data_IF_864990671706
#
_entry.id   IF_864990671706
#
_cell.length_a   1.000
_cell.length_b   1.000
_cell.length_c   1.000
_cell.angle_alpha   90.00
_cell.angle_beta   90.00
_cell.angle_gamma   90.00
#
_symmetry.space_group_name_H-M   'P 1'
#
loop_
_entity.id
_entity.type
_entity.pdbx_description
1 polymer ?
#
# COMPACT_ATOMS: atom_id res chain seq x y z
N UNK A 1 44.46 -55.21 -14.09
CA UNK A 1 43.54 -54.58 -15.14
C UNK A 1 42.15 -55.02 -14.57
N UNK A 2 41.60 -55.57 -13.67
CA UNK A 2 40.20 -55.93 -12.55
C UNK A 2 40.10 -54.46 -11.64
N UNK A 3 41.13 -53.95 -10.80
CA UNK A 3 41.12 -53.09 -10.15
C UNK A 3 40.40 -52.05 -10.41
N UNK A 4 40.35 -51.47 -11.83
CA UNK A 4 40.11 -50.35 -12.26
C UNK A 4 38.49 -49.88 -12.46
N UNK A 5 38.06 -51.05 -13.25
CA UNK A 5 36.60 -51.30 -13.25
C UNK A 5 36.12 -51.46 -12.30
N UNK A 6 36.25 -51.76 -11.05
CA UNK A 6 35.43 -51.55 -9.42
C UNK A 6 35.54 -50.25 -9.23
N UNK A 7 36.84 -49.80 -9.19
CA UNK A 7 36.47 -48.14 -8.86
C UNK A 7 35.56 -47.48 -9.83
N UNK A 8 35.57 -47.73 -10.66
CA UNK A 8 34.48 -46.71 -11.84
C UNK A 8 33.09 -47.40 -11.91
N UNK A 9 32.93 -48.36 -11.07
CA UNK A 9 31.55 -49.01 -10.84
C UNK A 9 31.12 -48.42 -9.35
N UNK A 10 32.30 -48.12 -7.87
CA UNK A 10 31.95 -47.59 -7.07
C UNK A 10 31.41 -46.08 -7.06
N UNK A 11 32.12 -44.92 -7.75
CA UNK A 11 32.27 -43.62 -8.25
C UNK A 11 31.13 -43.34 -8.79
N UNK A 12 30.32 -44.41 -9.60
CA UNK A 12 28.70 -44.22 -10.45
C UNK A 12 28.41 -44.24 -9.61
N UNK A 13 28.16 -45.88 -8.75
CA UNK A 13 27.10 -45.71 -7.61
C UNK A 13 26.93 -44.70 -6.60
N UNK A 14 28.00 -44.32 -6.38
CA UNK A 14 28.56 -43.14 -5.47
C UNK A 14 27.62 -41.83 -6.18
N UNK A 15 27.62 -41.37 -7.41
CA UNK A 15 26.89 -40.10 -8.03
C UNK A 15 25.68 -40.72 -8.42
N UNK A 16 25.03 -41.70 -8.49
CA UNK A 16 23.57 -42.16 -8.88
C UNK A 16 23.06 -42.12 -7.28
N UNK A 17 23.77 -42.43 -6.02
CA UNK A 17 23.34 -41.82 -4.97
C UNK A 17 23.12 -40.58 -4.56
N UNK A 18 24.32 -40.17 -4.76
CA UNK A 18 23.93 -38.31 -4.47
C UNK A 18 22.97 -37.86 -5.42
N UNK A 19 22.88 -37.98 -6.64
CA UNK A 19 21.74 -38.00 -7.38
C UNK A 19 20.38 -37.99 -7.08
N UNK A 20 20.50 -39.09 -6.94
CA UNK A 20 18.93 -39.48 -5.54
C UNK A 20 19.22 -38.88 -4.06
N UNK A 21 19.56 -38.38 -3.67
CA UNK A 21 19.51 -37.72 -2.39
C UNK A 21 19.26 -35.88 -2.61
N UNK A 22 19.71 -35.97 -4.24
CA UNK A 22 19.37 -34.18 -4.93
C UNK A 22 17.70 -34.23 -5.22
N UNK A 23 16.92 -33.69 -4.06
CA UNK A 23 15.45 -33.25 -4.42
C UNK A 23 14.84 -32.63 -5.02
N UNK A 24 14.39 -33.68 -6.45
CA UNK A 24 13.58 -32.79 -7.27
C UNK A 24 12.62 -31.97 -7.01
N UNK A 25 13.02 -30.81 -7.13
CA UNK A 25 11.82 -29.70 -7.07
C UNK A 25 10.89 -29.87 -8.01
N UNK A 26 10.79 -30.59 -9.42
CA UNK A 26 10.27 -30.36 -10.20
C UNK A 26 9.02 -31.46 -9.36
N UNK A 27 9.42 -32.46 -9.28
CA UNK A 27 8.25 -33.14 -8.80
C UNK A 27 6.77 -32.84 -7.77
N UNK A 28 7.22 -31.55 -7.28
CA UNK A 28 6.20 -30.79 -6.09
C UNK A 28 4.89 -30.99 -6.96
N UNK A 29 3.70 -30.89 -6.28
CA UNK A 29 2.55 -30.80 -6.44
C UNK A 29 2.23 -29.26 -6.73
N UNK A 30 1.59 -28.49 -8.09
CA UNK A 30 1.00 -27.31 -8.52
C UNK A 30 0.56 -26.41 -6.82
N UNK A 31 0.02 -27.28 -5.84
CA UNK A 31 -0.42 -26.16 -4.96
C UNK A 31 0.55 -26.45 -4.12
N UNK A 32 1.88 -26.92 -3.46
CA UNK A 32 2.60 -26.29 -2.95
C UNK A 32 3.61 -25.63 -3.69
N UNK A 33 3.78 -25.80 -4.88
CA UNK A 33 5.04 -24.53 -5.81
C UNK A 33 4.03 -23.14 -5.89
N UNK A 34 2.40 -23.28 -5.61
CA UNK A 34 1.65 -22.05 -6.14
C UNK A 34 1.94 -21.47 -4.55
N UNK A 35 1.95 -22.42 -3.11
CA UNK A 35 1.80 -21.74 -2.00
C UNK A 35 3.95 -21.08 -1.77
N UNK A 36 4.55 -21.57 -2.25
CA UNK A 36 5.82 -21.13 -2.74
C UNK A 36 5.90 -19.76 -3.06
N UNK A 37 5.41 -20.02 -4.36
CA UNK A 37 5.38 -18.80 -5.13
C UNK A 37 4.63 -17.79 -4.88
N UNK A 38 3.57 -18.02 -4.05
CA UNK A 38 2.81 -16.77 -3.11
C UNK A 38 3.68 -15.77 -2.20
N UNK A 39 4.48 -16.54 -1.53
CA UNK A 39 5.98 -15.71 -0.38
C UNK A 39 6.87 -15.21 -1.51
N UNK A 40 6.81 -15.09 -2.66
CA UNK A 40 7.90 -14.25 -3.62
C UNK A 40 7.10 -13.11 -4.00
N UNK A 41 8.23 -12.17 -4.38
CA UNK A 41 7.68 -10.30 -4.89
C UNK A 41 7.29 -10.55 -5.94
N UNK A 42 6.37 -9.91 -6.46
CA UNK A 42 5.57 -9.60 -7.84
C UNK A 42 6.75 -9.70 -8.95
N UNK A 43 7.96 -9.20 -8.94
CA UNK A 43 9.49 -8.77 -9.63
C UNK A 43 9.81 -10.54 -9.40
N UNK A 44 9.82 -10.82 -8.49
CA UNK A 44 10.77 -12.18 -8.47
C UNK A 44 9.50 -13.26 -8.91
N UNK A 45 7.94 -12.98 -8.79
CA UNK A 45 7.56 -13.99 -9.96
C UNK A 45 7.85 -13.70 -11.17
N UNK A 46 7.54 -12.66 -11.52
CA UNK A 46 7.49 -12.34 -12.88
C UNK A 46 8.94 -12.06 -13.91
N UNK A 47 10.11 -11.93 -12.94
CA UNK A 47 11.42 -11.88 -13.50
C UNK A 47 12.26 -13.16 -13.12
N UNK A 48 12.27 -14.10 -12.24
CA UNK A 48 12.52 -15.23 -12.24
C UNK A 48 12.03 -16.73 -12.66
N UNK A 49 10.97 -16.52 -11.00
CA UNK A 49 10.06 -17.73 -11.21
C UNK A 49 9.41 -18.30 -12.79
N UNK A 50 8.55 -17.09 -13.35
CA UNK A 50 8.14 -17.66 -14.62
C UNK A 50 9.27 -17.93 -15.59
N UNK A 51 10.52 -18.14 -15.41
CA UNK A 51 11.61 -18.32 -16.25
C UNK A 51 12.31 -19.77 -15.77
N UNK A 52 11.88 -20.19 -13.99
CA UNK A 52 12.46 -21.99 -14.07
C UNK A 52 11.96 -22.38 -14.89
N UNK A 53 10.80 -22.93 -14.87
CA UNK A 53 10.59 -23.84 -15.39
C UNK A 53 8.74 -24.34 -16.13
N UNK A 54 8.35 -24.88 -16.90
CA UNK A 54 7.11 -25.21 -17.77
C UNK A 54 6.46 -24.86 -16.87
N UNK A 55 6.39 -25.57 -15.22
CA UNK A 55 5.17 -25.72 -14.59
C UNK A 55 5.23 -24.88 -13.28
N UNK A 56 6.23 -24.08 -13.10
CA UNK A 56 6.11 -22.60 -12.68
C UNK A 56 5.68 -21.69 -13.09
N UNK A 57 5.73 -21.84 -14.58
CA UNK A 57 5.30 -20.98 -15.37
C UNK A 57 3.83 -20.60 -15.91
N UNK A 58 3.30 -22.35 -15.85
CA UNK A 58 2.15 -22.48 -15.62
C UNK A 58 1.06 -21.73 -14.68
N UNK A 59 2.07 -22.45 -13.71
CA UNK A 59 0.78 -21.68 -11.88
C UNK A 59 0.96 -20.20 -12.26
N UNK A 60 2.16 -19.71 -12.52
CA UNK A 60 1.96 -17.78 -12.54
C UNK A 60 1.45 -17.18 -13.75
N UNK A 61 0.52 -18.33 -14.47
CA UNK A 61 -0.41 -17.86 -15.28
C UNK A 61 -1.60 -17.71 -15.00
N UNK A 62 -1.74 -18.68 -13.22
CA UNK A 62 -3.18 -18.80 -12.72
C UNK A 62 -3.47 -17.20 -12.21
N UNK A 63 -5.10 -17.43 -12.54
CA UNK A 63 -5.67 -16.19 -12.02
C UNK A 63 -5.12 -15.71 -10.56
N UNK A 64 -5.23 -17.56 -9.50
CA UNK A 64 -5.25 -17.09 -8.44
C UNK A 64 -4.08 -16.88 -7.50
N UNK A 65 -2.90 -17.06 -8.71
CA UNK A 65 -1.72 -16.16 -8.53
C UNK A 65 -1.77 -14.47 -7.89
N UNK A 66 -2.75 -14.14 -8.45
CA UNK A 66 -2.54 -12.32 -8.70
C UNK A 66 -4.04 -11.92 -8.24
N UNK A 67 -4.81 -12.28 -6.98
CA UNK A 67 -5.74 -11.98 -6.40
C UNK A 67 -5.10 -11.00 -5.22
N UNK A 68 -3.97 -10.86 -4.89
CA UNK A 68 -3.43 -10.04 -4.15
C UNK A 68 -2.33 -9.67 -4.78
N UNK A 69 -2.34 -7.81 -4.39
CA UNK A 69 -0.46 -7.99 -5.59
C UNK A 69 -0.48 -6.64 -4.39
N UNK A 70 1.03 -6.41 -4.22
CA UNK A 70 1.60 -5.22 -3.51
C UNK A 70 2.80 -4.88 -4.53
N UNK A 71 2.77 -3.81 -4.98
CA UNK A 71 3.82 -2.93 -5.73
C UNK A 71 4.33 -1.79 -4.60
N UNK A 72 4.57 -2.04 -3.86
CA UNK A 72 4.56 -0.80 -2.73
C UNK A 72 6.20 -0.94 -2.81
N UNK A 73 7.07 -2.65 -3.20
CA UNK A 73 8.38 -3.14 -2.84
C UNK A 73 9.17 -3.04 -4.11
N UNK A 74 7.94 -2.94 -5.41
CA UNK A 74 8.55 -2.94 -6.45
C UNK A 74 9.92 -2.29 -7.03
N UNK A 75 11.02 -2.73 -7.06
CA UNK A 75 12.19 -2.17 -7.51
C UNK A 75 12.38 -1.19 -8.52
N UNK A 76 13.03 0.06 -8.34
CA UNK A 76 13.26 1.58 -9.26
C UNK A 76 13.57 1.26 -10.76
N UNK A 77 14.01 -0.52 -10.45
CA UNK A 77 14.77 -0.74 -12.58
C UNK A 77 14.14 -0.69 -13.25
N UNK A 78 12.59 -1.18 -13.19
CA UNK A 78 12.11 -0.71 -14.18
C UNK A 78 11.22 0.68 -14.65
N UNK A 79 11.11 0.31 -15.57
CA UNK A 79 10.99 2.18 -16.19
C UNK A 79 9.31 1.72 -16.81
N UNK A 80 8.81 1.15 -16.56
CA UNK A 80 7.01 0.91 -17.14
C UNK A 80 6.66 0.43 -16.13
N UNK A 81 6.27 0.60 -14.83
CA UNK A 81 5.44 0.46 -13.54
C UNK A 81 3.85 0.08 -13.99
N UNK A 82 3.52 1.00 -14.80
CA UNK A 82 2.51 1.03 -15.22
C UNK A 82 1.81 0.36 -16.30
N UNK A 83 2.53 -0.41 -17.26
CA UNK A 83 2.40 -1.36 -18.33
C UNK A 83 2.83 -2.83 -17.62
N UNK A 84 3.13 -2.76 -16.47
CA UNK A 84 3.65 -4.34 -15.91
C UNK A 84 2.19 -4.18 -14.63
N UNK A 85 1.93 -3.06 -14.24
CA UNK A 85 0.51 -3.22 -13.34
C UNK A 85 -0.35 -3.86 -14.35
N UNK A 86 -0.72 -3.05 -15.40
CA UNK A 86 -1.76 -3.54 -16.06
C UNK A 86 -1.72 -4.82 -16.80
N UNK A 87 -0.42 -5.71 -16.93
CA UNK A 87 -0.36 -7.02 -17.01
C UNK A 87 -0.70 -7.76 -15.72
N UNK A 88 -0.37 -7.31 -15.10
CA UNK A 88 -0.77 -8.04 -13.26
C UNK A 88 -2.10 -8.16 -13.25
N UNK A 89 -2.49 -7.38 -13.50
CA UNK A 89 -4.25 -6.94 -13.66
C UNK A 89 -4.96 -7.77 -14.65
N UNK A 90 -4.60 -7.83 -15.73
CA UNK A 90 -5.33 -8.69 -16.82
C UNK A 90 -4.70 -10.32 -16.54
N UNK A 91 -3.73 -10.59 -15.76
CA UNK A 91 -3.65 -11.89 -15.24
C UNK A 91 -4.34 -12.25 -14.19
N UNK A 92 -4.83 -11.20 -13.19
CA UNK A 92 -6.02 -11.91 -12.35
C UNK A 92 -7.44 -12.39 -12.91
N UNK A 93 -7.62 -11.70 -14.18
CA UNK A 93 -9.15 -12.06 -15.09
C UNK A 93 -10.30 -11.89 -14.13
N UNK A 94 -9.90 -10.53 -13.54
CA UNK A 94 -11.38 -9.91 -12.83
C UNK A 94 -11.61 -10.27 -11.16
N UNK A 95 -10.45 -11.49 -10.68
CA UNK A 95 -10.49 -12.24 -9.49
C UNK A 95 -9.43 -11.19 -8.73
N UNK A 96 -9.00 -10.33 -8.79
CA UNK A 96 -8.32 -8.97 -7.94
C UNK A 96 -8.89 -8.51 -6.92
N UNK A 97 -8.57 -9.18 -6.05
CA UNK A 97 -9.25 -8.99 -4.57
C UNK A 97 -8.56 -7.71 -3.67
N UNK A 98 -7.14 -7.99 -3.62
CA UNK A 98 -6.39 -6.75 -3.17
C UNK A 98 -5.30 -5.97 -4.04
N UNK A 99 -4.97 -4.42 -3.77
CA UNK A 99 -4.17 -4.12 -4.68
C UNK A 99 -3.54 -2.83 -4.07
N UNK A 100 -2.24 -2.91 -4.10
CA UNK A 100 -1.46 -1.78 -2.98
C UNK A 100 -0.25 -1.23 -4.39
N UNK A 101 -0.16 0.07 -4.29
CA UNK A 101 0.61 0.74 -5.60
C UNK A 101 1.09 2.08 -4.99
N UNK A 102 1.95 1.90 -5.36
CA UNK A 102 2.92 3.59 -4.67
C UNK A 102 3.95 4.59 -6.29
N UNK A 103 4.15 5.66 -5.75
CA UNK A 103 4.91 6.70 -6.39
C UNK A 103 4.53 6.20 -8.00
N UNK A 104 3.71 5.38 -9.10
CA UNK A 104 3.21 5.58 -10.53
C UNK A 104 1.61 5.62 -10.46
N UNK A 105 1.37 5.28 -9.79
CA UNK A 105 -0.57 5.44 -9.49
C UNK A 105 -0.85 6.86 -10.66
N UNK A 106 -1.55 6.72 -11.52
CA UNK A 106 -2.32 7.58 -12.44
C UNK A 106 -4.07 7.46 -12.37
N UNK A 107 -4.67 8.67 -12.98
CA UNK A 107 -6.17 8.45 -13.05
C UNK A 107 -6.50 7.29 -13.81
N UNK A 108 -5.53 7.41 -15.20
CA UNK A 108 -5.64 5.98 -16.17
C UNK A 108 -5.53 4.62 -15.54
N UNK A 109 -4.53 4.27 -14.82
CA UNK A 109 -4.23 3.14 -14.17
C UNK A 109 -5.54 2.91 -13.20
N UNK A 110 -5.80 4.03 -12.47
CA UNK A 110 -6.61 3.98 -11.38
C UNK A 110 -7.89 3.14 -12.30
N UNK A 111 -8.64 3.95 -13.21
CA UNK A 111 -9.65 3.50 -13.77
C UNK A 111 -9.38 2.14 -14.67
N UNK A 112 -8.30 1.79 -15.36
CA UNK A 112 -8.18 0.33 -15.52
C UNK A 112 -8.88 -0.76 -14.88
N UNK A 113 -7.92 -0.15 -13.50
CA UNK A 113 -8.16 -1.01 -12.52
C UNK A 113 -9.44 -1.49 -12.30
N UNK A 114 -10.37 -0.52 -12.28
CA UNK A 114 -11.39 -0.34 -11.33
C UNK A 114 -12.50 -0.94 -12.88
N UNK A 115 -12.02 -0.76 -13.97
CA UNK A 115 -12.96 -1.73 -15.54
C UNK A 115 -12.52 -3.34 -15.94
N UNK A 116 -11.72 -3.47 -14.67
CA UNK A 116 -11.25 -4.54 -15.06
C UNK A 116 -11.24 -5.98 -13.88
N UNK A 117 -11.47 -5.02 -12.89
CA UNK A 117 -11.65 -5.39 -11.17
C UNK A 117 -12.40 -5.09 -10.23
N UNK A 118 -13.50 -4.56 -10.63
CA UNK A 118 -14.95 -3.71 -9.67
C UNK A 118 -15.11 -4.85 -8.54
N UNK A 119 -15.04 -6.53 -8.35
CA UNK A 119 -14.27 -7.04 -6.99
C UNK A 119 -13.98 -6.64 -5.78
N UNK A 120 -12.74 -5.64 -6.34
CA UNK A 120 -11.84 -5.18 -5.34
C UNK A 120 -12.30 -4.99 -3.98
N UNK A 121 -11.50 -5.67 -2.50
CA UNK A 121 -11.88 -5.34 -1.63
C UNK A 121 -11.00 -4.52 -0.66
N UNK A 122 -9.85 -4.34 -1.04
CA UNK A 122 -8.75 -3.89 -0.38
C UNK A 122 -7.92 -2.84 -1.98
N UNK A 123 -8.01 -1.47 -1.01
CA UNK A 123 -7.26 -0.63 -2.14
C UNK A 123 -6.23 0.69 -1.43
N UNK A 124 -4.86 0.09 -1.55
CA UNK A 124 -4.10 1.22 -1.15
C UNK A 124 -3.15 1.93 -2.48
N UNK A 125 -3.26 3.15 -2.23
CA UNK A 125 -2.75 4.04 -2.75
C UNK A 125 -1.79 5.08 -2.49
N UNK A 126 -0.62 5.55 -2.63
CA UNK A 126 0.40 6.31 -2.23
C UNK A 126 0.89 7.31 -3.54
N UNK A 127 0.52 8.11 -2.97
CA UNK A 127 0.34 9.27 -4.32
C UNK A 127 0.88 10.84 -4.13
N UNK A 128 1.89 10.78 -5.17
CA UNK A 128 3.00 11.91 -4.95
C UNK A 128 2.80 12.87 -6.28
N UNK A 129 2.07 12.45 -7.27
CA UNK A 129 1.62 13.36 -8.22
C UNK A 129 1.58 12.43 -9.10
N UNK A 130 0.53 12.58 -10.75
CA UNK A 130 -0.03 14.03 -11.12
C UNK A 130 -1.67 13.69 -10.77
N UNK A 131 -2.11 12.78 -10.09
CA UNK A 131 -3.51 12.27 -9.72
C UNK A 131 -3.84 13.25 -9.27
N UNK A 132 -5.96 12.95 -9.49
CA UNK A 132 -6.75 14.46 -9.48
C UNK A 132 -7.40 13.94 -8.79
N UNK A 133 -8.16 15.15 -7.56
CA UNK A 133 -8.88 14.73 -6.86
C UNK A 133 -10.33 13.62 -7.57
N UNK A 134 -11.09 14.19 -8.64
CA UNK A 134 -11.99 13.90 -9.61
C UNK A 134 -11.55 12.30 -10.34
N UNK A 135 -10.21 12.12 -10.82
CA UNK A 135 -9.49 10.49 -10.72
C UNK A 135 -9.75 9.74 -9.65
N UNK A 136 -9.34 9.65 -8.58
CA UNK A 136 -9.43 8.76 -7.50
C UNK A 136 -10.83 8.54 -7.09
N UNK A 137 -11.69 9.70 -7.14
CA UNK A 137 -13.01 9.55 -7.00
C UNK A 137 -13.75 8.87 -7.87
N UNK A 138 -13.67 8.97 -9.16
CA UNK A 138 -13.84 8.27 -10.37
C UNK A 138 -13.80 7.16 -9.89
N UNK A 139 -12.39 6.83 -9.64
CA UNK A 139 -11.95 4.68 -9.65
C UNK A 139 -12.78 4.17 -8.36
N UNK A 140 -12.79 4.58 -7.34
CA UNK A 140 -13.51 4.29 -5.97
C UNK A 140 -14.78 4.27 -6.50
N UNK A 141 -15.14 4.82 -6.73
CA UNK A 141 -16.86 4.49 -7.40
C UNK A 141 -17.30 3.86 -7.85
N UNK A 142 -16.28 2.78 -8.77
CA UNK A 142 -16.40 1.67 -9.17
C UNK A 142 -16.07 0.52 -8.60
N UNK A 143 -15.68 0.75 -6.87
CA UNK A 143 -15.58 -0.29 -5.91
C UNK A 143 -16.41 -0.52 -5.16
N UNK A 144 -17.74 -0.92 -5.19
CA UNK A 144 -18.84 -1.07 -4.35
C UNK A 144 -18.39 -2.07 -2.93
N UNK A 145 -17.80 -2.85 -3.06
CA UNK A 145 -17.57 -3.80 -2.30
C UNK A 145 -16.11 -3.81 -1.37
N UNK A 146 -15.84 -2.15 -1.47
CA UNK A 146 -14.28 -1.91 -0.57
C UNK A 146 -14.88 -2.23 0.47
N UNK A 147 -13.52 -3.39 1.39
CA UNK A 147 -13.77 -3.29 2.91
C UNK A 147 -12.58 -2.17 3.18
N UNK A 148 -11.67 -2.22 2.42
CA UNK A 148 -10.13 -1.61 2.94
C UNK A 148 -9.74 -0.13 2.06
N UNK A 149 -9.76 0.78 2.29
CA UNK A 149 -9.13 2.43 1.65
C UNK A 149 -7.38 2.48 2.49
N UNK A 150 -6.69 2.52 1.94
CA UNK A 150 -5.34 3.55 2.38
C UNK A 150 -5.42 4.26 1.43
N UNK A 151 -4.93 5.52 1.79
CA UNK A 151 -4.43 6.71 0.81
C UNK A 151 -3.68 7.51 1.85
N UNK A 152 -2.29 7.21 1.05
CA UNK A 152 -1.60 8.22 1.46
C UNK A 152 -1.20 9.37 0.16
N UNK A 153 -1.23 11.01 0.86
CA UNK A 153 -1.45 11.94 -0.56
C UNK A 153 -0.57 13.01 0.24
N UNK A 154 0.21 14.05 -0.82
CA UNK A 154 0.48 15.09 -0.54
C UNK A 154 -0.22 16.25 -0.17
N UNK A 155 -1.18 16.11 -0.77
CA UNK A 155 -2.46 17.51 -1.17
C UNK A 155 -3.91 17.31 -1.34
N UNK A 156 -4.15 16.22 -1.74
CA UNK A 156 -5.23 15.73 -1.90
C UNK A 156 -6.62 16.22 -1.09
N UNK A 157 -8.02 16.82 -1.09
CA UNK A 157 -8.96 16.70 -0.64
C UNK A 157 -10.12 16.07 -1.27
N UNK A 158 -10.29 14.68 -0.65
CA UNK A 158 -10.97 13.63 -0.92
C UNK A 158 -12.41 13.87 -0.05
N UNK A 159 -13.78 13.98 -1.27
CA UNK A 159 -14.77 13.64 -0.33
C UNK A 159 -15.12 12.46 0.22
N UNK A 160 -14.80 12.41 1.15
CA UNK A 160 -14.98 11.34 2.11
C UNK A 160 -16.37 11.00 2.19
N UNK A 161 -17.25 11.61 2.28
CA UNK A 161 -18.89 11.42 2.63
C UNK A 161 -19.37 10.99 1.29
N UNK A 162 -18.86 11.23 0.15
CA UNK A 162 -19.22 10.38 -1.11
C UNK A 162 -18.67 8.92 -0.90
N UNK A 163 -17.32 8.76 -0.46
CA UNK A 163 -16.95 7.68 -0.90
C UNK A 163 -17.79 6.94 0.60
N UNK A 164 -17.89 7.14 1.70
CA UNK A 164 -18.78 6.59 2.80
C UNK A 164 -20.10 6.18 1.22
N UNK A 165 -20.71 6.29 1.20
CA UNK A 165 -21.95 6.37 0.46
C UNK A 165 -21.54 5.24 -0.98
N UNK A 166 -20.42 5.51 -1.07
CA UNK A 166 -20.44 4.72 -2.67
C UNK A 166 -19.62 2.83 -2.14
N UNK A 167 -18.79 3.18 -0.78
CA UNK A 167 -18.20 1.91 -0.16
C UNK A 167 -19.13 1.58 0.91
N UNK A 168 -20.18 1.15 0.67
CA UNK A 168 -21.03 0.75 2.58
C UNK A 168 -20.52 0.23 2.86
N UNK A 169 -19.44 -0.79 2.58
CA UNK A 169 -18.39 -1.94 3.27
C UNK A 169 -17.51 -1.74 4.46
N UNK A 170 -16.97 -0.18 3.85
CA UNK A 170 -16.24 0.44 4.29
C UNK A 170 -15.79 0.29 6.17
N UNK A 171 -14.77 -0.80 6.20
CA UNK A 171 -14.29 -0.95 7.68
C UNK A 171 -12.94 -0.61 8.20
N UNK A 172 -12.26 -0.16 6.99
CA UNK A 172 -10.73 0.40 7.58
C UNK A 172 -10.66 1.44 6.26
N UNK A 173 -10.36 2.44 7.13
CA UNK A 173 -10.00 3.96 6.37
C UNK A 173 -8.76 4.01 6.77
N UNK A 174 -7.37 4.40 5.87
CA UNK A 174 -6.34 5.12 6.34
C UNK A 174 -5.92 6.30 5.69
N UNK A 175 -6.19 7.24 6.05
CA UNK A 175 -5.94 8.72 5.14
C UNK A 175 -4.56 9.40 5.69
N UNK A 176 -4.02 9.41 4.94
CA UNK A 176 -2.21 9.89 5.76
C UNK A 176 -1.75 10.89 5.23
N UNK A 177 -1.59 12.41 5.70
CA UNK A 177 -1.29 13.57 4.48
C UNK A 177 0.42 13.81 5.37
N UNK A 178 1.29 14.57 4.10
CA UNK A 178 2.31 14.91 4.42
C UNK A 178 2.39 16.19 5.15
N UNK A 179 1.30 16.72 5.28
CA UNK A 179 0.95 18.54 6.06
C UNK A 179 0.79 18.75 7.27
N UNK A 180 1.42 17.56 7.60
CA UNK A 180 2.14 18.05 9.12
C UNK A 180 3.32 18.21 9.15
N UNK A 181 4.14 19.84 9.11
CA UNK A 181 4.97 20.44 9.13
C UNK A 181 4.84 19.94 10.99
N UNK A 182 5.76 18.80 11.94
CA UNK A 182 5.58 18.46 13.39
C UNK A 182 6.41 19.59 13.85
N UNK A 183 6.37 19.88 15.15
CA UNK A 183 7.33 21.15 16.31
C UNK A 183 8.64 20.81 15.41
N UNK A 184 9.51 21.74 15.22
CA UNK A 184 10.56 21.96 14.38
C UNK A 184 11.72 20.95 15.19
N UNK A 185 12.15 19.72 14.83
CA UNK A 185 13.03 19.30 15.27
C UNK A 185 13.62 17.97 14.46
N UNK A 186 14.46 18.42 13.20
CA UNK A 186 14.93 18.13 12.59
C UNK A 186 15.23 18.76 10.92
N UNK A 187 15.83 19.44 10.60
CA UNK A 187 16.24 19.98 9.23
C UNK A 187 15.31 19.18 8.40
N UNK A 188 15.12 19.99 7.62
CA UNK A 188 15.13 20.36 5.65
C UNK A 188 13.94 21.03 5.12
N UNK A 189 14.58 22.22 4.61
CA UNK A 189 13.94 22.48 3.45
C UNK A 189 12.40 22.68 2.88
N UNK A 190 11.40 23.60 2.89
CA UNK A 190 10.81 24.28 2.50
C UNK A 190 11.00 25.36 2.45
N UNK A 191 12.17 26.20 1.94
CA UNK A 191 12.97 26.97 1.53
C UNK A 191 12.16 27.85 0.76
N UNK A 192 11.00 28.46 0.67
CA UNK A 192 9.77 29.81 0.12
C UNK A 192 9.16 29.91 0.30
N UNK A 193 8.28 30.21 1.81
CA UNK A 193 7.22 30.96 2.83
C UNK A 193 7.41 31.29 3.59
N UNK A 194 8.05 32.37 3.68
CA UNK A 194 7.31 33.25 4.76
C UNK A 194 6.31 32.91 5.69
N UNK A 195 5.93 32.86 6.69
CA UNK A 195 4.62 32.49 7.45
C UNK A 195 3.98 31.33 6.78
N UNK A 196 4.36 30.49 7.00
CA UNK A 196 3.61 29.17 6.66
C UNK A 196 1.99 29.17 8.43
N UNK A 197 0.89 29.03 7.37
CA UNK A 197 -0.10 29.22 8.43
C UNK A 197 -0.11 28.24 9.50
N UNK A 198 -0.96 28.83 10.66
CA UNK A 198 -1.10 27.72 11.38
C UNK A 198 -1.76 26.55 10.92
N UNK A 199 -1.57 25.44 11.63
CA UNK A 199 -2.15 24.46 11.96
C UNK A 199 -3.96 24.90 11.64
N UNK A 200 -4.58 24.55 10.76
CA UNK A 200 -5.85 24.64 9.98
C UNK A 200 -6.30 23.75 10.77
N UNK A 201 -7.73 23.50 11.66
CA UNK A 201 -8.38 23.04 12.46
C UNK A 201 -9.28 22.89 11.47
N UNK A 202 -9.87 21.37 11.41
CA UNK A 202 -10.59 20.98 10.40
C UNK A 202 -11.31 19.45 10.72
N UNK A 203 -12.43 19.63 11.52
CA UNK A 203 -13.26 18.51 11.54
C UNK A 203 -14.03 18.18 10.34
N UNK A 204 -14.11 18.85 9.22
CA UNK A 204 -14.91 18.29 7.93
C UNK A 204 -14.95 16.68 7.79
N UNK A 205 -13.27 16.47 7.49
CA UNK A 205 -13.15 14.92 7.37
C UNK A 205 -13.83 14.04 8.68
N UNK A 206 -14.18 13.95 9.90
CA UNK A 206 -14.40 13.85 10.76
C UNK A 206 -16.13 13.67 10.53
N UNK A 207 -16.71 14.65 10.20
CA UNK A 207 -18.03 14.90 9.64
C UNK A 207 -18.64 14.04 9.05
N UNK A 208 -18.08 14.13 7.71
CA UNK A 208 -18.24 13.45 6.86
C UNK A 208 -18.21 11.51 7.08
N UNK A 209 -17.09 11.16 7.89
CA UNK A 209 -17.06 9.36 8.26
C UNK A 209 -17.89 9.87 9.23
N UNK A 210 -18.24 10.19 9.83
CA UNK A 210 -19.35 10.25 11.19
C UNK A 210 -20.92 10.29 10.50
N UNK A 211 -20.85 10.50 9.51
CA UNK A 211 -22.17 10.50 8.64
C UNK A 211 -22.37 9.47 7.94
N UNK A 212 -21.18 9.51 6.93
CA UNK A 212 -21.62 8.05 5.64
C UNK A 212 -20.76 6.44 6.19
N UNK A 213 -20.02 6.31 7.58
CA UNK A 213 -19.13 5.40 7.69
C UNK A 213 -19.58 4.64 8.80
N UNK A 214 -20.69 4.52 9.40
CA UNK A 214 -20.68 4.31 10.52
C UNK A 214 -20.03 2.39 11.28
N UNK A 215 -19.58 1.60 9.94
CA UNK A 215 -19.24 0.67 10.11
C UNK A 215 -17.56 0.20 10.42
N UNK A 216 -17.59 1.31 10.20
CA UNK A 216 -15.75 1.41 10.63
C UNK A 216 -15.48 1.22 11.77
N UNK A 217 -14.55 -0.34 11.70
CA UNK A 217 -13.58 -0.86 12.69
C UNK A 217 -12.30 -0.32 12.88
N UNK A 218 -11.41 0.07 11.79
CA UNK A 218 -10.09 0.76 11.91
C UNK A 218 -10.30 2.03 11.07
N UNK A 219 -9.67 3.04 11.83
CA UNK A 219 -9.46 4.64 11.45
C UNK A 219 -8.02 5.19 11.65
N UNK A 220 -7.48 5.11 10.53
CA UNK A 220 -6.00 6.02 10.54
C UNK A 220 -6.29 7.51 9.84
N UNK A 221 -5.67 8.42 10.84
CA UNK A 221 -5.86 9.67 10.03
C UNK A 221 -4.60 10.62 10.47
N UNK A 222 -3.59 9.86 9.95
CA UNK A 222 -2.53 10.32 10.59
C UNK A 222 -1.79 12.03 9.92
N UNK A 223 -1.70 12.75 10.51
CA UNK A 223 -1.15 14.19 10.15
C UNK A 223 -2.77 15.10 9.54
N UNK A 224 -3.63 15.11 10.14
CA UNK A 224 -4.95 15.27 9.90
C UNK A 224 -5.23 16.36 10.93
N UNK A 225 -5.71 17.68 10.21
CA UNK A 225 -6.30 18.93 11.30
C UNK A 225 -7.21 18.25 12.35
N UNK A 226 -7.64 17.34 12.66
CA UNK A 226 -8.82 16.71 13.62
C UNK A 226 -8.69 17.51 15.16
N UNK A 227 -9.25 17.98 15.50
CA UNK A 227 -9.43 18.65 16.83
C UNK A 227 -10.56 17.49 17.48
N UNK A 228 -10.61 17.64 19.18
CA UNK A 228 -11.16 17.05 20.25
C UNK A 228 -12.98 17.20 19.50
N UNK A 229 -13.33 17.76 19.29
CA UNK A 229 -14.41 17.65 19.03
C UNK A 229 -15.21 17.02 17.71
N UNK A 230 -14.17 16.94 16.61
CA UNK A 230 -14.09 15.92 15.66
C UNK A 230 -14.05 14.45 15.82
N UNK A 231 -12.84 14.07 17.08
CA UNK A 231 -13.05 12.89 17.65
C UNK A 231 -14.22 12.33 18.66
N UNK A 232 -14.26 13.64 18.93
CA UNK A 232 -15.92 12.52 19.60
C UNK A 232 -16.92 12.92 18.77
N UNK A 233 -17.21 12.91 17.65
CA UNK A 233 -18.23 13.04 16.44
C UNK A 233 -18.10 11.51 16.18
N UNK A 234 -16.82 11.17 15.55
CA UNK A 234 -16.22 9.84 15.21
C UNK A 234 -16.51 8.74 16.11
N UNK A 235 -16.82 9.10 17.40
CA UNK A 235 -17.20 7.69 18.70
C UNK A 235 -17.89 8.11 19.04
N UNK A 236 -18.88 8.92 18.56
CA UNK A 236 -20.81 8.73 19.04
C UNK A 236 -20.91 8.42 17.87
N UNK A 237 -20.77 8.33 16.58
CA UNK A 237 -21.26 7.69 15.37
C UNK A 237 -20.72 6.66 14.07
N UNK A 238 -19.51 6.03 15.03
CA UNK A 238 -18.96 4.64 14.41
C UNK A 238 -18.71 4.29 15.72
N UNK A 239 -19.64 3.42 16.21
CA UNK A 239 -19.62 2.34 17.43
C UNK A 239 -18.93 1.30 17.34
N UNK A 240 -18.77 0.60 16.52
CA UNK A 240 -17.72 -0.32 15.95
C UNK A 240 -16.54 -0.67 15.90
N UNK A 241 -16.07 1.43 16.08
CA UNK A 241 -14.58 1.61 15.67
C UNK A 241 -13.61 0.55 16.92
N UNK A 242 -12.80 0.15 16.81
CA UNK A 242 -11.99 -0.84 17.36
C UNK A 242 -10.41 -0.47 17.56
N UNK A 243 -10.06 0.05 16.19
CA UNK A 243 -8.28 0.97 16.08
C UNK A 243 -8.78 2.30 15.88
N UNK A 244 -7.81 3.00 16.80
CA UNK A 244 -7.65 4.59 16.01
C UNK A 244 -6.16 4.88 15.66
N UNK A 245 -5.88 5.69 14.81
CA UNK A 245 -4.40 6.34 14.66
C UNK A 245 -4.08 7.55 14.49
N UNK A 246 -4.40 8.48 15.08
CA UNK A 246 -4.12 10.03 15.40
C UNK A 246 -2.88 10.39 15.38
N UNK A 247 -1.69 9.54 15.00
CA UNK A 247 -0.82 10.01 15.13
C UNK A 247 -0.14 11.23 14.11
N UNK A 248 0.48 12.39 15.01
CA UNK A 248 1.08 13.52 14.40
C UNK A 248 -0.56 14.64 13.93
N UNK A 249 -1.72 14.27 14.63
CA UNK A 249 -2.77 15.14 14.82
C UNK A 249 -2.42 16.17 16.42
N UNK A 250 -2.09 17.31 15.79
CA UNK A 250 -1.44 18.24 16.64
C UNK A 250 -2.52 19.26 17.42
N UNK A 251 -3.61 18.97 16.43
CA UNK A 251 -4.76 19.80 16.87
C UNK A 251 -5.51 19.30 18.46
N UNK A 252 -5.17 18.11 18.68
CA UNK A 252 -5.98 17.75 19.97
C UNK A 252 -5.34 17.18 20.69
N UNK A 253 -5.75 17.29 22.28
CA UNK A 253 -5.23 16.63 23.29
C UNK A 253 -6.14 15.42 24.08
N UNK A 254 -5.55 14.31 23.67
CA UNK A 254 -6.09 13.09 24.43
C UNK A 254 -5.79 13.20 26.00
N UNK A 255 -6.63 14.07 26.81
CA UNK A 255 -6.77 14.24 27.88
C UNK A 255 -8.21 13.82 29.10
N UNK A 256 -8.56 13.51 30.13
CA UNK A 256 -9.63 13.87 30.75
C UNK A 256 -10.59 12.68 29.94
N UNK A 257 -11.80 12.63 30.23
CA UNK A 257 -12.94 12.24 29.61
C UNK A 257 -12.62 11.73 28.03
N UNK A 258 -11.84 12.28 27.02
CA UNK A 258 -12.26 11.68 25.77
C UNK A 258 -11.16 10.56 25.69
N UNK A 259 -9.65 10.89 26.94
CA UNK A 259 -8.60 9.92 26.85
C UNK A 259 -9.75 9.03 27.55
N UNK A 260 -10.52 8.71 28.71
CA UNK A 260 -10.83 7.69 29.14
C UNK A 260 -11.93 7.25 28.10
N UNK A 261 -12.87 7.56 27.12
CA UNK A 261 -13.74 7.33 26.55
C UNK A 261 -12.81 6.42 25.74
N UNK A 262 -11.79 7.13 24.86
CA UNK A 262 -10.84 5.75 24.09
C UNK A 262 -10.30 4.90 24.60
N UNK A 263 -10.04 4.74 25.62
CA UNK A 263 -9.36 3.63 26.56
C UNK A 263 -10.87 2.55 26.87
N UNK A 264 -11.88 2.95 26.74
CA UNK A 264 -13.04 1.90 26.82
C UNK A 264 -13.25 1.22 25.78
N UNK A 265 -13.23 2.30 24.34
CA UNK A 265 -13.83 1.63 23.43
C UNK A 265 -12.91 1.07 22.39
N UNK A 266 -12.12 1.88 22.43
CA UNK A 266 -10.81 1.62 21.06
C UNK A 266 -9.88 0.48 21.78
N UNK A 267 -9.56 -0.53 20.87
CA UNK A 267 -8.68 -1.74 21.39
C UNK A 267 -7.28 -1.45 21.09
N UNK A 268 -6.61 -0.57 19.80
CA UNK A 268 -5.58 -0.34 19.92
C UNK A 268 -5.60 0.86 19.56
N UNK A 269 -5.04 2.62 20.21
CA UNK A 269 -5.06 3.64 20.22
C UNK A 269 -3.54 4.18 19.93
N UNK A 270 -3.30 4.45 18.96
CA UNK A 270 -1.91 5.40 18.48
C UNK A 270 -2.22 7.14 18.66
N UNK A 271 -1.68 7.36 19.19
CA UNK A 271 -1.91 9.33 19.99
C UNK A 271 -0.83 9.72 19.25
N UNK A 272 -1.21 11.15 19.26
CA UNK A 272 -0.67 12.27 18.04
C UNK A 272 1.05 11.94 18.22
N UNK A 273 1.41 11.65 19.42
CA UNK A 273 3.17 11.93 19.87
C UNK A 273 3.83 10.36 19.65
N UNK A 274 2.94 9.25 19.27
CA UNK A 274 3.45 7.94 18.86
C UNK A 274 4.33 8.14 18.28
N UNK A 275 5.37 6.80 18.18
CA UNK A 275 6.46 6.71 17.30
C UNK A 275 5.78 6.46 15.91
N UNK A 276 6.27 6.57 14.61
CA UNK A 276 6.33 6.07 13.17
C UNK A 276 7.04 5.63 12.69
N UNK A 277 7.81 4.88 13.26
CA UNK A 277 9.04 3.79 13.28
C UNK A 277 8.25 2.76 12.06
N UNK A 278 6.85 2.12 12.82
CA UNK A 278 6.21 0.82 12.21
C UNK A 278 5.64 1.65 11.04
N UNK A 279 5.75 2.67 10.30
CA UNK A 279 4.65 3.37 9.51
C UNK A 279 5.58 3.00 8.22
N UNK A 280 4.51 1.99 7.18
CA UNK A 280 5.26 1.85 5.93
C UNK A 280 5.93 2.33 4.84
N UNK A 281 5.27 3.72 4.61
CA UNK A 281 5.52 5.05 3.84
C UNK A 281 7.07 5.62 4.63
N UNK A 282 8.35 5.60 3.95
CA UNK A 282 9.54 5.76 4.27
C UNK A 282 8.85 7.99 4.11
N UNK A 283 8.79 8.31 5.67
CA UNK A 283 8.76 10.11 6.19
C UNK A 283 9.75 10.25 5.75
N UNK A 284 10.80 9.80 5.65
CA UNK A 284 11.84 10.32 5.50
C UNK A 284 12.05 10.30 3.90
N UNK A 285 12.81 12.08 3.62
CA UNK A 285 13.44 12.72 2.71
C UNK A 285 14.10 11.80 1.43
N UNK A 286 14.96 11.03 2.42
CA UNK A 286 15.76 10.14 1.65
C UNK A 286 15.51 9.70 0.65
N UNK A 287 14.55 8.77 0.64
CA UNK A 287 13.61 8.16 -0.88
C UNK A 287 13.15 9.18 -2.11
N UNK A 288 12.83 9.90 -1.26
CA UNK A 288 11.96 11.40 -2.71
C UNK A 288 13.59 12.08 -3.32
N UNK A 289 14.44 12.36 -2.49
CA UNK A 289 15.37 12.68 -2.90
C UNK A 289 16.51 11.91 -3.86
N UNK A 290 16.79 10.78 -3.36
CA UNK A 290 17.16 9.29 -4.19
C UNK A 290 16.43 9.53 -5.58
N UNK A 291 14.90 9.53 -5.91
CA UNK A 291 13.89 9.79 -6.65
C UNK A 291 14.73 10.37 -7.58
N UNK A 292 14.75 12.00 -7.16
CA UNK A 292 14.92 12.92 -7.94
C UNK A 292 16.39 13.00 -8.38
N UNK A 293 17.55 12.60 -7.70
CA UNK A 293 18.91 11.74 -7.85
C UNK A 293 19.04 11.12 -9.11
N UNK A 294 18.01 9.79 -8.81
CA UNK A 294 18.49 9.02 -9.74
C UNK A 294 17.62 8.67 -10.99
N UNK A 295 16.66 9.71 -11.12
CA UNK A 295 15.79 10.21 -12.15
C UNK A 295 16.04 11.24 -13.00
N UNK A 296 17.34 12.18 -12.69
CA UNK A 296 17.61 13.05 -13.58
C UNK A 296 16.58 13.99 -14.34
N UNK A 297 15.42 14.19 -13.38
CA UNK A 297 14.71 15.63 -13.17
C UNK A 297 15.30 16.39 -12.82
N UNK A 298 16.39 17.63 -13.63
CA UNK A 298 16.65 18.75 -13.61
C UNK A 298 15.49 19.29 -14.75
N UNK A 299 14.75 20.26 -13.93
CA UNK A 299 14.18 21.30 -14.95
C UNK A 299 15.50 21.76 -15.61
N UNK A 300 15.20 22.14 -16.80
CA UNK A 300 15.56 22.73 -17.88
C UNK A 300 15.40 23.92 -17.94
N UNK A 301 15.65 24.75 -16.91
CA UNK A 301 15.70 26.30 -17.10
C UNK A 301 16.75 26.38 -18.22
N UNK A 302 15.94 26.54 -18.90
CA UNK A 302 16.34 27.53 -20.38
C UNK A 302 16.07 29.29 -19.75
N UNK A 303 16.90 29.81 -19.73
CA UNK A 303 17.06 31.33 -19.57
C UNK A 303 17.33 31.14 -20.88
N UNK A 304 16.16 31.88 -21.52
CA UNK A 304 15.92 33.22 -22.58
C UNK A 304 17.15 34.30 -22.65
N UNK A 305 18.14 34.70 -23.30
CA UNK A 305 18.51 36.29 -23.40
C UNK A 305 18.81 36.28 -25.13
#
# INVERSE_FOLDING_TARGET
>A
MTTSTTLQSLIMKEDEERRKEQRNWLDLPPELTTSILLRLSVTDILDNARKVCRQWRRVCKDPSMWQKINLRDCLFYRFDFEGMCRHIVDLSQGGLLEINIEHFVSDSLLSYIADRSSNLKSLGLSIYEPMTNKGVMNGIAKFPLLETLEVFHSSLKLDLKAIGHVCPQLKTLKLNSLCCPGPAHGNYAISQLGDMPPLVECDDDALAIAESMPKLRHLQLMGNGLTNTGLNVILDRCPHLEHLDVRKCFNMNLVGNLEKRCLERIKELRRPGDSTADYPYNIGVSVMLQIMISCRFYPSHRVAS
#
